data_IF_688150332501
#
_entry.id   IF_688150332501
#
_cell.length_a   1.000
_cell.length_b   1.000
_cell.length_c   1.000
_cell.angle_alpha   90.00
_cell.angle_beta   90.00
_cell.angle_gamma   90.00
#
_symmetry.space_group_name_H-M   'P 1'
#
loop_
_entity.id
_entity.type
_entity.pdbx_description
1 polymer ?
#
# COMPACT_ATOMS: atom_id res chain seq x y z
N UNK A 1 -29.60 28.29 -42.66
CA UNK A 1 -28.68 27.10 -42.71
C UNK A 1 -27.93 27.47 -40.94
N UNK A 2 -28.67 27.19 -40.45
CA UNK A 2 -28.00 27.30 -38.76
C UNK A 2 -28.54 26.41 -37.77
N UNK A 3 -28.45 25.14 -37.79
CA UNK A 3 -28.42 23.91 -36.71
C UNK A 3 -27.36 22.60 -37.09
N UNK A 4 -26.05 23.38 -36.79
CA UNK A 4 -25.20 22.44 -36.80
C UNK A 4 -23.73 23.39 -35.87
N UNK A 5 -23.43 23.34 -34.81
CA UNK A 5 -22.96 24.30 -33.48
C UNK A 5 -23.20 24.23 -31.86
N UNK A 6 -23.88 22.61 -31.53
CA UNK A 6 -24.63 22.49 -30.36
C UNK A 6 -24.07 21.13 -30.03
N UNK A 7 -23.31 20.66 -30.82
CA UNK A 7 -22.83 19.07 -30.26
C UNK A 7 -21.66 18.72 -29.78
N UNK A 8 -21.04 19.88 -30.02
CA UNK A 8 -19.44 19.67 -29.53
C UNK A 8 -19.10 20.09 -27.89
N UNK A 9 -19.72 20.85 -27.28
CA UNK A 9 -19.48 21.31 -26.01
C UNK A 9 -19.46 20.40 -24.78
N UNK A 10 -19.91 18.94 -25.29
CA UNK A 10 -20.45 17.87 -23.76
C UNK A 10 -18.93 17.36 -24.00
N UNK A 11 -18.46 17.23 -24.71
CA UNK A 11 -17.50 16.50 -24.63
C UNK A 11 -15.80 16.97 -24.00
N UNK A 12 -16.26 17.52 -22.93
CA UNK A 12 -14.58 18.06 -22.08
C UNK A 12 -14.93 18.02 -21.00
N UNK A 13 -16.13 17.26 -20.11
CA UNK A 13 -16.33 17.15 -18.41
C UNK A 13 -15.05 15.91 -18.29
N UNK A 14 -14.17 16.08 -18.47
CA UNK A 14 -13.36 14.86 -17.72
C UNK A 14 -13.54 14.92 -16.45
N UNK A 15 -14.25 13.79 -15.96
CA UNK A 15 -14.49 13.62 -14.18
C UNK A 15 -13.56 13.43 -14.10
N UNK A 16 -12.70 13.70 -12.81
CA UNK A 16 -11.40 13.74 -12.52
C UNK A 16 -12.18 12.65 -11.85
N UNK A 17 -11.68 11.36 -12.12
CA UNK A 17 -12.34 10.18 -11.23
C UNK A 17 -11.73 10.49 -10.06
N UNK A 18 -11.87 10.81 -8.63
CA UNK A 18 -11.12 10.86 -7.29
C UNK A 18 -11.75 9.29 -6.40
N UNK A 19 -11.38 8.66 -7.31
CA UNK A 19 -12.20 6.94 -6.95
C UNK A 19 -11.19 5.76 -5.92
N UNK A 20 -10.04 7.00 -5.58
CA UNK A 20 -8.82 5.60 -5.59
C UNK A 20 -9.06 4.78 -4.02
N UNK A 21 -9.91 5.90 -3.43
CA UNK A 21 -10.46 4.92 -2.23
C UNK A 21 -11.62 4.07 -2.13
N UNK A 22 -12.62 5.41 -2.95
CA UNK A 22 -14.07 4.78 -2.70
C UNK A 22 -14.57 3.20 -2.88
N UNK A 23 -13.28 2.50 -3.73
CA UNK A 23 -13.54 1.23 -4.43
C UNK A 23 -13.32 0.20 -2.94
N UNK A 24 -12.70 0.69 -1.97
CA UNK A 24 -12.21 0.02 -1.03
C UNK A 24 -13.60 0.18 0.09
N UNK A 25 -13.69 1.50 0.05
CA UNK A 25 -15.06 1.68 1.50
C UNK A 25 -16.05 1.29 1.73
N UNK A 26 -16.39 -0.48 1.20
CA UNK A 26 -17.09 -1.82 1.76
C UNK A 26 -16.04 -2.43 2.10
N UNK A 27 -15.19 -2.17 1.77
CA UNK A 27 -13.76 -3.59 2.36
C UNK A 27 -13.34 -3.35 3.63
N UNK A 28 -13.87 -4.65 4.65
CA UNK A 28 -13.30 -4.80 5.69
C UNK A 28 -12.00 -5.44 5.64
N UNK A 29 -12.00 -6.49 4.75
CA UNK A 29 -10.44 -7.44 5.04
C UNK A 29 -9.82 -7.71 3.25
N UNK A 30 -9.30 -7.91 2.62
CA UNK A 30 -8.66 -8.60 1.90
C UNK A 30 -7.97 -10.14 2.03
N UNK A 31 -8.13 -10.98 1.93
CA UNK A 31 -7.26 -12.24 2.42
C UNK A 31 -6.40 -12.66 0.62
N UNK A 32 -5.58 -12.81 1.04
CA UNK A 32 -4.35 -13.51 -0.56
C UNK A 32 -3.79 -14.23 0.11
N UNK A 33 -3.65 -15.56 -0.66
CA UNK A 33 -3.05 -16.45 -0.87
C UNK A 33 -2.00 -16.64 -1.58
N UNK A 34 -0.89 -16.39 -0.80
CA UNK A 34 0.49 -16.90 -1.76
C UNK A 34 0.92 -18.06 -2.29
N UNK A 35 1.20 -18.44 -3.50
CA UNK A 35 0.61 -19.72 -4.38
C UNK A 35 3.12 -19.73 -4.94
N UNK A 36 3.29 -21.14 -4.90
CA UNK A 36 4.45 -21.45 -5.62
C UNK A 36 4.44 -22.74 -6.26
N UNK A 37 4.49 -22.51 -7.34
CA UNK A 37 4.09 -24.45 -8.67
C UNK A 37 2.67 -24.63 -8.49
N UNK A 38 1.90 -24.00 -8.15
CA UNK A 38 0.72 -24.57 -7.63
C UNK A 38 0.02 -24.90 -5.84
N UNK A 39 0.95 -24.72 -4.98
CA UNK A 39 0.90 -24.80 -3.47
C UNK A 39 0.81 -23.65 -3.03
N UNK A 40 -0.16 -23.58 -2.02
CA UNK A 40 -0.05 -22.76 -0.96
C UNK A 40 1.18 -22.86 -0.26
N UNK A 41 1.62 -21.21 -0.05
CA UNK A 41 3.05 -21.39 0.62
C UNK A 41 2.75 -20.22 1.58
N UNK A 42 2.36 -19.83 1.54
CA UNK A 42 1.61 -18.53 2.50
C UNK A 42 0.19 -18.11 2.46
N UNK A 43 0.34 -16.83 3.15
CA UNK A 43 -0.88 -15.33 3.30
C UNK A 43 -0.52 -14.46 2.94
N UNK A 44 -0.60 -13.41 2.78
CA UNK A 44 -1.10 -12.19 2.62
C UNK A 44 -2.37 -10.95 2.86
N UNK A 45 -2.62 -10.80 4.44
CA UNK A 45 -3.69 -10.26 4.65
C UNK A 45 -3.81 -9.04 4.51
N UNK A 46 -4.59 -7.82 4.63
CA UNK A 46 -5.55 -6.79 4.61
C UNK A 46 -6.48 -6.49 5.40
N UNK A 47 -6.66 -5.69 6.51
CA UNK A 47 -7.78 -5.40 7.31
C UNK A 47 -7.78 -4.05 7.33
N UNK A 48 -8.79 -3.30 7.27
CA UNK A 48 -9.23 -2.23 6.84
C UNK A 48 -10.31 -1.66 8.19
N UNK A 49 -9.88 -0.65 8.89
CA UNK A 49 -10.74 0.20 10.26
C UNK A 49 -10.55 1.23 9.44
N UNK A 50 -12.12 1.61 9.61
CA UNK A 50 -12.49 3.20 9.44
C UNK A 50 -13.37 4.11 10.35
N UNK A 51 -12.97 4.89 10.89
CA UNK A 51 -13.66 6.28 11.57
C UNK A 51 -13.75 7.60 11.04
N UNK A 52 -14.37 8.29 10.43
CA UNK A 52 -14.96 9.05 9.83
C UNK A 52 -13.51 9.14 8.94
N UNK A 53 -12.80 10.29 8.88
CA UNK A 53 -12.07 10.91 8.06
C UNK A 53 -10.61 9.83 8.15
N UNK A 54 -10.90 8.83 9.11
CA UNK A 54 -9.53 8.35 9.14
C UNK A 54 -9.57 6.76 8.40
N UNK A 55 -8.72 6.58 8.25
CA UNK A 55 -8.65 4.93 7.79
C UNK A 55 -7.29 4.59 8.27
N UNK A 56 -7.31 3.16 9.08
CA UNK A 56 -6.12 2.51 9.39
C UNK A 56 -6.25 0.65 8.41
N UNK A 57 -5.36 0.84 7.67
CA UNK A 57 -5.01 -0.45 7.11
C UNK A 57 -3.96 -1.78 8.06
N UNK A 58 -4.39 -2.70 8.22
CA UNK A 58 -3.48 -3.58 8.86
C UNK A 58 -3.13 -4.61 7.74
N UNK A 59 -1.97 -4.87 7.79
CA UNK A 59 -1.31 -5.94 7.05
C UNK A 59 -0.56 -6.89 7.78
N UNK A 60 -1.08 -8.29 7.24
CA UNK A 60 -0.60 -9.37 8.33
C UNK A 60 0.58 -10.40 6.73
N UNK A 61 1.11 -10.54 6.60
CA UNK A 61 2.08 -11.68 5.80
C UNK A 61 2.94 -12.40 6.44
N UNK A 62 2.76 -13.46 5.95
CA UNK A 62 3.36 -15.08 5.79
C UNK A 62 3.98 -15.85 5.45
N UNK A 63 4.85 -16.60 4.64
CA UNK A 63 5.08 -17.67 3.86
C UNK A 63 5.79 -18.18 3.88
N UNK A 64 6.26 -19.14 3.34
CA UNK A 64 7.49 -19.67 3.93
C UNK A 64 7.89 -20.77 2.08
N UNK A 65 9.64 -20.71 1.69
CA UNK A 65 9.84 -21.52 -0.10
C UNK A 65 10.44 -21.92 0.39
N UNK A 66 10.39 -23.51 0.14
CA UNK A 66 11.42 -24.50 0.69
C UNK A 66 11.99 -25.04 -1.12
N UNK A 67 13.17 -25.69 -0.85
CA UNK A 67 13.83 -26.14 -2.25
C UNK A 67 14.57 -27.65 -1.50
N UNK A 68 13.72 -28.44 -2.04
CA UNK A 68 13.87 -29.76 -1.82
C UNK A 68 13.98 -29.98 0.10
N UNK A 69 12.60 -29.88 0.40
CA UNK A 69 12.85 -29.90 1.56
C UNK A 69 13.57 -28.70 2.76
N UNK A 70 14.41 -28.53 2.35
CA UNK A 70 15.03 -26.84 3.25
C UNK A 70 14.47 -25.63 2.83
N UNK A 71 14.32 -24.93 3.43
CA UNK A 71 13.63 -24.00 3.47
C UNK A 71 14.80 -22.83 3.06
N UNK A 72 14.54 -22.03 2.16
CA UNK A 72 15.17 -21.08 1.70
C UNK A 72 15.40 -19.64 1.82
N UNK A 73 13.43 -19.60 2.07
CA UNK A 73 13.43 -17.94 2.45
C UNK A 73 11.85 -17.86 3.10
N UNK A 74 11.88 -17.08 4.17
CA UNK A 74 10.51 -17.36 5.20
C UNK A 74 10.70 -15.87 5.50
N UNK A 75 9.33 -15.12 5.40
CA UNK A 75 8.66 -13.69 5.91
C UNK A 75 7.80 -14.10 6.76
N UNK A 76 7.75 -13.38 7.83
CA UNK A 76 6.35 -13.09 8.55
C UNK A 76 6.39 -11.52 9.18
N UNK A 77 5.57 -10.84 8.67
CA UNK A 77 5.65 -9.44 8.64
C UNK A 77 3.86 -8.83 9.23
N UNK A 78 4.40 -7.45 9.82
CA UNK A 78 2.80 -6.84 10.25
C UNK A 78 3.10 -5.44 9.85
N UNK A 79 2.26 -5.07 9.74
CA UNK A 79 2.22 -3.74 8.83
C UNK A 79 0.98 -2.80 9.09
N UNK A 80 1.29 -1.60 9.91
CA UNK A 80 0.10 -0.80 10.09
C UNK A 80 0.33 0.44 9.25
N UNK A 81 -0.93 1.23 8.47
CA UNK A 81 -0.47 2.20 7.43
C UNK A 81 -2.13 3.15 8.07
N UNK A 82 -1.93 4.47 8.29
CA UNK A 82 -2.55 5.43 8.57
C UNK A 82 -3.04 6.58 7.55
N UNK A 83 -4.41 6.82 7.40
CA UNK A 83 -4.42 7.49 6.61
C UNK A 83 -5.73 8.58 6.78
N UNK A 84 -5.54 9.95 6.88
CA UNK A 84 -6.70 10.63 7.07
C UNK A 84 -7.30 11.66 5.08
N UNK A 85 -8.32 11.36 4.44
CA UNK A 85 -8.87 11.58 3.61
C UNK A 85 -7.99 11.12 2.64
N UNK A 86 -8.03 10.13 2.63
CA UNK A 86 -6.51 9.15 1.48
C UNK A 86 -5.70 9.73 1.60
N UNK A 87 -4.89 10.45 2.65
CA UNK A 87 -3.86 11.09 2.48
C UNK A 87 -2.91 10.10 3.71
N UNK A 88 -1.69 9.38 3.20
CA UNK A 88 -1.09 8.64 3.92
C UNK A 88 -0.39 9.58 5.34
N UNK A 89 -0.30 9.19 6.66
CA UNK A 89 0.12 9.63 7.52
C UNK A 89 0.89 9.17 8.06
N UNK A 90 1.10 7.74 8.68
CA UNK A 90 2.47 7.27 8.91
C UNK A 90 2.11 5.92 8.60
N UNK A 91 2.95 5.39 8.37
CA UNK A 91 3.41 3.77 8.03
C UNK A 91 4.63 3.38 9.14
N UNK A 92 4.05 1.31 9.97
CA UNK A 92 4.51 1.19 10.61
C UNK A 92 5.02 0.28 10.25
N UNK A 93 6.00 -0.73 10.20
CA UNK A 93 6.42 -2.33 9.83
C UNK A 93 7.20 -2.92 10.95
N UNK A 94 7.32 -4.71 11.36
CA UNK A 94 7.82 -5.46 11.61
C UNK A 94 7.52 -6.47 10.85
N UNK A 95 9.16 -6.87 10.73
CA UNK A 95 9.03 -7.95 9.35
C UNK A 95 10.67 -8.92 10.25
N UNK A 96 9.77 -10.22 10.15
CA UNK A 96 10.98 -11.35 10.40
C UNK A 96 11.29 -12.10 9.43
N UNK A 97 12.76 -11.91 8.84
CA UNK A 97 12.57 -12.48 6.80
C UNK A 97 14.16 -12.97 7.72
N UNK A 98 14.21 -14.17 7.03
CA UNK A 98 15.52 -15.39 7.24
C UNK A 98 15.58 -15.44 8.61
N UNK A 99 15.07 -15.23 10.06
CA UNK A 99 15.45 -15.12 11.28
C UNK A 99 16.22 -12.76 11.31
N UNK A 100 16.33 -12.13 10.56
CA UNK A 100 16.23 -11.59 10.55
C UNK A 100 15.11 -10.26 11.14
N UNK A 101 15.29 -9.64 11.95
CA UNK A 101 14.56 -8.46 12.19
C UNK A 101 14.88 -7.32 12.04
N UNK A 102 13.48 -6.63 10.90
CA UNK A 102 13.43 -5.74 9.97
C UNK A 102 12.09 -4.61 10.35
N UNK A 103 12.41 -3.12 10.23
CA UNK A 103 11.37 -2.47 10.66
C UNK A 103 11.22 -1.01 9.36
N UNK A 104 10.48 -0.69 9.51
CA UNK A 104 10.23 0.92 8.65
C UNK A 104 9.80 2.08 9.71
N UNK A 105 9.51 2.83 10.09
CA UNK A 105 8.89 3.61 10.52
C UNK A 105 8.74 4.72 9.74
N UNK A 106 7.44 5.56 9.11
CA UNK A 106 7.11 6.77 8.26
C UNK A 106 6.46 7.73 8.92
N UNK A 107 6.55 8.83 9.32
CA UNK A 107 5.71 9.51 9.27
C UNK A 107 5.69 10.75 8.55
N UNK A 108 4.36 11.15 8.28
CA UNK A 108 4.45 12.34 7.15
C UNK A 108 4.67 14.24 8.44
N UNK A 109 5.86 14.77 8.22
CA UNK A 109 6.10 16.03 7.70
C UNK A 109 5.33 16.98 7.35
N UNK A 110 4.81 18.44 8.08
CA UNK A 110 4.37 19.10 7.67
C UNK A 110 4.93 20.10 7.32
N UNK A 111 6.32 20.20 8.07
CA UNK A 111 6.64 21.62 7.97
C UNK A 111 7.47 21.66 6.44
N UNK A 112 7.84 20.17 5.94
CA UNK A 112 8.77 19.95 5.09
C UNK A 112 8.12 19.37 3.54
N UNK A 113 6.84 18.83 3.98
CA UNK A 113 5.86 18.38 2.72
C UNK A 113 6.02 17.22 2.58
N UNK A 114 7.15 16.22 3.55
CA UNK A 114 7.37 14.92 2.89
C UNK A 114 7.16 14.23 4.19
N UNK A 115 7.87 12.73 3.60
CA UNK A 115 8.10 11.63 4.30
C UNK A 115 9.30 11.79 5.19
N UNK A 116 9.34 11.28 6.52
CA UNK A 116 10.71 11.18 7.57
C UNK A 116 10.50 10.05 7.41
N UNK A 117 11.69 9.12 7.27
CA UNK A 117 11.55 6.87 7.16
C UNK A 117 13.09 7.06 8.18
N UNK A 118 12.64 6.29 8.78
CA UNK A 118 13.31 4.89 9.85
C UNK A 118 13.58 4.19 9.70
N UNK A 119 14.14 3.17 8.34
CA UNK A 119 13.94 1.53 8.88
C UNK A 119 15.46 0.98 9.10
N UNK A 120 15.93 -0.39 8.98
CA UNK A 120 16.33 -1.40 9.11
C UNK A 120 17.69 -0.87 8.04
N UNK A 121 17.18 -0.86 6.94
CA UNK A 121 18.19 -0.61 5.87
C UNK A 121 18.17 1.06 5.15
N UNK A 122 17.40 1.96 5.50
CA UNK A 122 17.36 3.67 5.03
C UNK A 122 16.76 4.52 6.26
N UNK A 123 17.29 5.32 6.40
CA UNK A 123 16.93 6.53 7.25
C UNK A 123 16.97 7.24 6.45
N UNK A 124 16.04 8.72 5.84
CA UNK A 124 16.02 9.50 5.15
C UNK A 124 14.66 10.18 5.24
N UNK A 125 14.30 10.60 3.91
CA UNK A 125 13.13 11.27 3.16
C UNK A 125 12.53 10.74 2.20
N UNK A 126 11.20 11.16 2.25
CA UNK A 126 10.72 10.30 0.48
C UNK A 126 9.36 11.34 0.31
N UNK A 127 9.36 11.81 -1.20
CA UNK A 127 8.30 12.50 -1.53
C UNK A 127 6.96 12.27 -1.06
N UNK A 128 5.93 12.78 -0.61
CA UNK A 128 4.02 12.74 -0.29
C UNK A 128 3.51 11.28 -1.69
N UNK A 129 4.08 12.04 -2.46
CA UNK A 129 3.68 11.26 -3.97
C UNK A 129 4.26 9.78 -3.44
N UNK A 130 4.86 9.37 -3.00
CA UNK A 130 5.36 8.21 -2.81
C UNK A 130 4.74 7.31 -2.30
N UNK A 131 4.36 5.58 -2.23
CA UNK A 131 3.24 4.89 -1.75
C UNK A 131 4.24 3.79 -0.95
N UNK A 132 3.35 3.26 -0.38
CA UNK A 132 4.22 1.88 0.25
C UNK A 132 3.94 1.16 -0.60
N UNK A 133 4.56 0.15 -0.56
CA UNK A 133 5.04 -1.20 -2.12
C UNK A 133 4.12 -2.29 -1.43
N UNK A 134 3.15 -2.12 -1.21
CA UNK A 134 1.98 -2.93 -0.24
C UNK A 134 1.00 -3.68 -2.27
N UNK A 135 -0.27 -4.30 -1.87
CA UNK A 135 -0.71 -5.04 -3.04
C UNK A 135 -1.76 -4.72 -2.84
N UNK A 136 -2.58 -4.39 -1.97
CA UNK A 136 -3.92 -3.99 -1.69
C UNK A 136 -4.32 -2.49 -2.74
N UNK A 137 -3.38 -1.65 -2.89
CA UNK A 137 -3.91 -0.16 -3.19
C UNK A 137 -2.93 -0.21 -4.89
N UNK A 138 -3.85 -0.14 -5.66
CA UNK A 138 -3.39 0.11 -7.09
C UNK A 138 -2.44 1.61 -7.57
N UNK A 139 -2.29 2.73 -6.69
CA UNK A 139 -1.86 3.11 -6.79
C UNK A 139 -0.23 2.77 -6.60
N UNK A 140 0.04 1.92 -6.36
CA UNK A 140 1.35 0.74 -6.65
C UNK A 140 1.96 1.14 -7.76
N UNK A 141 0.62 0.69 -9.02
CA UNK A 141 0.55 0.99 -10.69
C UNK A 141 1.23 2.07 -11.03
N UNK A 142 0.63 3.15 -10.11
CA UNK A 142 0.60 4.58 -10.93
C UNK A 142 1.88 5.75 -9.77
N UNK A 143 2.83 5.70 -9.37
CA UNK A 143 3.93 6.26 -9.04
C UNK A 143 5.06 5.46 -9.24
N UNK A 144 5.97 6.04 -9.67
CA UNK A 144 7.33 6.29 -9.78
C UNK A 144 8.10 5.97 -8.66
N UNK A 145 7.46 6.32 -7.69
CA UNK A 145 8.30 6.32 -6.26
C UNK A 145 7.60 4.92 -5.22
N UNK A 146 8.41 3.99 -4.73
CA UNK A 146 7.56 3.43 -4.22
C UNK A 146 8.50 3.01 -2.83
N UNK A 147 7.91 2.98 -1.12
CA UNK A 147 8.66 3.03 0.30
C UNK A 147 8.26 1.48 0.06
N UNK A 148 9.32 0.81 0.40
CA UNK A 148 9.60 -0.99 0.91
C UNK A 148 8.68 -0.83 2.49
N UNK A 149 7.72 -1.98 2.11
CA UNK A 149 7.21 -2.29 3.42
C UNK A 149 8.18 -3.43 4.69
N UNK A 150 9.30 -3.60 4.38
CA UNK A 150 10.08 -4.54 4.83
C UNK A 150 11.24 -3.82 5.39
N UNK A 151 11.86 -2.82 4.70
CA UNK A 151 13.20 -2.21 5.34
C UNK A 151 13.61 -0.83 4.81
#
# INVERSE_FOLDING_TARGET
MKKFFILTFFLIYSLSSNAHMAHYNKLNKIEMEVFRDGEVIGYNYYFFKKDGDKTTVTNQIKFTVKLFGTTIFEIEGYGEEKYIKDRLISFNSKTLQNNKKKYVNLKFNEKTDRFDIQGSSYNGVASVDSVIGNWWSHKILQTDSQISPIS
#
